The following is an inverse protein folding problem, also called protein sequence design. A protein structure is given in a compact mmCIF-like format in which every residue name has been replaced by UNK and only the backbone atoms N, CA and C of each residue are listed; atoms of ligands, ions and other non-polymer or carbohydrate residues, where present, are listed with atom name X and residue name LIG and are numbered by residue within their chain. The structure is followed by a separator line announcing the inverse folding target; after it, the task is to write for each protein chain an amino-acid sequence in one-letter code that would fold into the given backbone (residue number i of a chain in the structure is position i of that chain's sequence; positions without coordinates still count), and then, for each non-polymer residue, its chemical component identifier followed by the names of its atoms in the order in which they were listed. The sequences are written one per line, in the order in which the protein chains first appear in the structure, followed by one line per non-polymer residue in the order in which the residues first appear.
data_IF_904632061523
#
_entry.id   IF_904632061523
#
_cell.length_a   1.000
_cell.length_b   1.000
_cell.length_c   1.000
_cell.angle_alpha   90.00
_cell.angle_beta   90.00
_cell.angle_gamma   90.00
#
_symmetry.space_group_name_H-M   'P 1'
#
loop_
_entity.id
_entity.type
_entity.pdbx_description
1 polymer ?
#
# COMPACT_ATOMS: atom_id res chain seq x y z
N UNK A 1 18.80 -12.86 -11.87
CA UNK A 1 19.61 -11.62 -12.54
C UNK A 1 18.71 -10.96 -13.24
N UNK A 2 18.07 -11.32 -14.72
CA UNK A 2 17.57 -10.76 -15.53
C UNK A 2 16.20 -9.78 -14.91
N UNK A 3 15.29 -11.19 -14.87
CA UNK A 3 14.01 -10.90 -13.94
C UNK A 3 13.88 -9.98 -12.42
N UNK A 4 15.19 -9.99 -11.68
CA UNK A 4 15.46 -9.16 -10.43
C UNK A 4 15.81 -7.63 -10.89
N UNK A 5 16.68 -7.96 -12.07
CA UNK A 5 16.52 -6.29 -12.96
C UNK A 5 15.93 -5.53 -13.06
N UNK A 6 14.66 -6.58 -13.84
CA UNK A 6 13.72 -5.75 -14.13
C UNK A 6 12.28 -5.60 -13.11
N UNK A 7 12.25 -5.98 -12.34
CA UNK A 7 11.80 -6.11 -10.67
C UNK A 7 12.36 -4.88 -10.20
N UNK A 8 13.02 -4.39 -10.13
CA UNK A 8 14.11 -3.31 -9.45
C UNK A 8 14.03 -2.30 -10.26
N UNK A 9 13.95 -2.24 -11.78
CA UNK A 9 13.72 -1.19 -12.52
C UNK A 9 12.07 -0.75 -12.57
N UNK A 10 11.20 -1.41 -12.45
CA UNK A 10 10.16 -1.29 -12.22
C UNK A 10 9.43 -0.31 -10.80
N UNK A 11 9.84 -1.30 -9.52
CA UNK A 11 9.53 -0.60 -8.20
C UNK A 11 10.09 0.94 -8.21
N UNK A 12 11.11 1.10 -8.93
CA UNK A 12 11.99 2.42 -8.67
C UNK A 12 11.50 3.85 -9.36
N UNK A 13 10.35 3.23 -9.93
CA UNK A 13 9.75 4.23 -10.77
C UNK A 13 8.96 4.96 -9.91
N UNK A 14 8.95 6.03 -10.70
CA UNK A 14 7.52 7.24 -9.53
C UNK A 14 6.14 6.52 -9.78
N UNK A 15 5.19 6.90 -8.68
CA UNK A 15 3.76 6.68 -9.42
C UNK A 15 3.91 7.32 -10.42
N UNK A 16 3.80 8.50 -10.85
CA UNK A 16 3.54 9.36 -12.03
C UNK A 16 3.96 8.48 -13.13
N UNK A 17 5.17 8.03 -13.02
CA UNK A 17 5.91 7.40 -14.51
C UNK A 17 5.63 6.25 -14.48
N UNK A 18 5.06 5.28 -13.07
CA UNK A 18 4.54 3.85 -13.61
C UNK A 18 3.42 3.90 -14.29
N UNK A 19 2.38 4.89 -13.95
CA UNK A 19 0.74 4.90 -14.16
C UNK A 19 1.14 5.81 -16.10
N UNK A 20 2.00 6.54 -16.66
CA UNK A 20 2.05 6.74 -17.80
C UNK A 20 2.90 5.59 -18.62
N UNK A 21 3.47 4.50 -17.97
CA UNK A 21 3.99 3.18 -18.89
C UNK A 21 3.05 2.39 -19.00
N UNK A 22 1.81 2.35 -17.73
CA UNK A 22 0.67 1.44 -17.88
C UNK A 22 -0.21 1.97 -18.94
N UNK A 23 -0.37 3.45 -18.98
CA UNK A 23 -1.32 4.02 -19.89
C UNK A 23 -0.63 4.10 -21.24
N UNK A 24 0.67 3.86 -21.58
CA UNK A 24 1.30 3.95 -23.29
C UNK A 24 1.29 2.15 -23.57
N UNK A 25 1.05 1.61 -22.47
CA UNK A 25 1.09 -0.14 -22.43
C UNK A 25 2.55 -0.76 -23.05
N UNK A 26 3.32 0.21 -22.12
CA UNK A 26 5.05 0.30 -22.22
C UNK A 26 5.15 -1.05 -21.31
N UNK A 27 4.57 -1.16 -20.38
CA UNK A 27 4.42 -2.41 -19.18
C UNK A 27 3.13 -2.16 -18.71
N UNK A 28 3.04 -3.81 -18.50
CA UNK A 28 1.61 -4.41 -17.98
C UNK A 28 1.47 -4.01 -16.74
N UNK A 29 -0.10 -3.20 -16.00
CA UNK A 29 0.12 -3.12 -15.16
C UNK A 29 0.06 -4.96 -14.10
N UNK A 30 0.01 -6.06 -14.56
CA UNK A 30 0.16 -7.16 -14.56
C UNK A 30 1.77 -7.52 -14.16
N UNK A 31 2.51 -7.33 -14.57
CA UNK A 31 4.01 -6.84 -14.63
C UNK A 31 4.47 -6.60 -12.98
N UNK A 32 3.77 -5.02 -13.11
CA UNK A 32 4.23 -3.68 -12.22
C UNK A 32 3.29 -4.22 -10.75
N UNK A 33 2.29 -5.20 -11.01
CA UNK A 33 1.97 -5.76 -9.73
C UNK A 33 2.41 -7.56 -9.10
N UNK A 34 2.92 -8.03 -10.02
CA UNK A 34 3.66 -9.03 -9.36
C UNK A 34 5.36 -8.73 -8.74
N UNK A 35 5.74 -7.53 -9.67
CA UNK A 35 6.98 -6.91 -8.75
C UNK A 35 6.80 -6.28 -7.54
N UNK A 36 5.38 -5.50 -7.20
CA UNK A 36 5.25 -4.58 -6.10
C UNK A 36 4.97 -6.11 -4.95
N UNK A 37 3.96 -7.55 -5.52
CA UNK A 37 4.47 -8.30 -4.65
C UNK A 37 5.33 -9.39 -4.48
N UNK A 38 6.06 -9.19 -5.56
CA UNK A 38 7.85 -9.87 -4.91
C UNK A 38 8.52 -9.05 -4.13
N UNK A 39 8.80 -7.66 -4.03
CA UNK A 39 9.15 -6.83 -3.19
C UNK A 39 8.37 -7.17 -1.72
N UNK A 40 7.18 -7.47 -1.71
CA UNK A 40 6.29 -7.72 -0.34
C UNK A 40 6.71 -8.85 0.44
N UNK A 41 7.05 -9.91 -0.90
CA UNK A 41 7.46 -11.16 0.01
C UNK A 41 9.17 -11.54 0.24
N UNK A 42 10.07 -10.46 -0.73
CA UNK A 42 11.29 -10.26 -0.26
C UNK A 42 11.24 -9.35 1.47
N UNK A 43 10.38 -8.44 1.36
CA UNK A 43 11.21 -7.58 2.23
C UNK A 43 10.10 -7.48 3.44
N UNK A 44 8.58 -7.99 3.56
CA UNK A 44 7.79 -7.27 4.57
C UNK A 44 8.16 -8.73 5.95
N UNK A 45 8.92 -9.56 5.54
CA UNK A 45 9.04 -10.61 6.43
C UNK A 45 10.10 -9.88 7.66
N UNK A 46 11.17 -9.18 7.13
CA UNK A 46 11.71 -8.26 8.46
C UNK A 46 11.05 -6.67 8.69
N UNK A 47 10.51 -6.21 7.94
CA UNK A 47 9.74 -5.15 7.98
C UNK A 47 8.38 -4.90 8.63
N UNK A 48 7.43 -5.86 8.72
CA UNK A 48 6.40 -5.81 9.10
C UNK A 48 5.32 -4.85 8.52
N UNK A 49 5.20 -4.44 7.21
CA UNK A 49 4.42 -3.11 7.13
C UNK A 49 3.12 -3.86 6.55
N UNK A 50 3.29 -4.60 5.53
CA UNK A 50 1.34 -5.13 5.29
C UNK A 50 1.10 -6.50 5.92
N UNK A 51 0.17 -6.27 6.66
CA UNK A 51 -0.38 -7.52 7.83
C UNK A 51 -1.46 -8.21 6.97
N UNK A 52 -2.30 -8.20 5.77
CA UNK A 52 -2.84 -8.39 4.96
C UNK A 52 -2.87 -7.93 3.90
N UNK A 53 -1.79 -9.26 3.00
CA UNK A 53 -1.40 -9.15 1.57
C UNK A 53 -2.50 -9.85 0.78
N UNK A 54 -3.28 -9.42 -0.13
CA UNK A 54 -4.17 -9.70 -0.95
C UNK A 54 -3.76 -9.86 -2.65
N UNK A 55 -2.95 -10.43 -2.39
CA UNK A 55 -2.13 -11.27 -4.00
C UNK A 55 -2.63 -11.39 -4.68
N UNK A 56 -4.03 -12.55 -4.41
CA UNK A 56 -4.74 -13.13 -5.77
C UNK A 56 -5.73 -12.38 -6.11
N UNK A 57 -6.63 -11.07 -5.37
CA UNK A 57 -6.97 -10.35 -5.56
C UNK A 57 -6.13 -9.13 -6.57
N UNK A 58 -5.25 -8.88 -6.47
CA UNK A 58 -4.14 -7.81 -6.63
C UNK A 58 -4.06 -7.95 -8.07
N UNK A 59 -3.87 -9.66 -8.21
CA UNK A 59 -3.56 -10.30 -9.87
C UNK A 59 -4.86 -9.99 -10.48
N UNK A 60 -6.16 -10.47 -9.68
CA UNK A 60 -7.18 -10.25 -10.54
C UNK A 60 -7.22 -8.89 -11.16
N UNK A 61 -7.19 -7.98 -10.42
CA UNK A 61 -7.50 -6.46 -10.39
C UNK A 61 -6.46 -6.04 -11.95
N UNK A 62 -5.80 -6.16 -11.25
CA UNK A 62 -4.40 -6.18 -12.15
C UNK A 62 -4.68 -6.75 -14.01
N UNK A 63 -5.03 -7.61 -13.97
CA UNK A 63 -5.46 -8.52 -15.10
C UNK A 63 -6.71 -7.82 -15.83
N UNK A 64 -7.50 -7.22 -14.92
CA UNK A 64 -8.72 -6.54 -15.10
C UNK A 64 -8.50 -5.05 -16.02
N UNK A 65 -7.64 -4.83 -15.11
CA UNK A 65 -7.18 -3.28 -15.72
C UNK A 65 -6.13 -3.31 -17.00
N UNK A 66 -5.55 -4.67 -17.37
CA UNK A 66 -4.94 -4.77 -18.07
C UNK A 66 -6.06 -4.91 -19.49
N UNK A 67 -6.87 -5.75 -19.24
CA UNK A 67 -7.64 -5.83 -20.05
C UNK A 67 -8.54 -4.48 -20.80
N UNK A 68 -9.10 -4.13 -19.99
CA UNK A 68 -9.57 -2.56 -20.02
C UNK A 68 -8.88 -1.76 -20.46
N UNK A 69 -7.59 -1.29 -20.55
CA UNK A 69 -6.58 -0.31 -20.90
C UNK A 69 -6.33 -1.14 -22.29
N UNK A 70 -6.59 -1.95 -22.65
CA UNK A 70 -6.14 -2.98 -23.98
C UNK A 70 -7.52 -2.41 -24.87
N UNK A 71 -8.07 -2.50 -24.41
CA UNK A 71 -9.67 -2.40 -24.92
C UNK A 71 -9.96 -0.38 -25.18
N UNK A 72 -8.90 0.04 -24.46
CA UNK A 72 -9.10 1.97 -24.31
C UNK A 72 -9.96 2.38 -23.57
N UNK A 73 -10.26 1.59 -22.40
CA UNK A 73 -11.46 2.02 -21.52
C UNK A 73 -10.37 2.58 -19.80
N UNK A 74 -9.44 3.36 -20.09
CA UNK A 74 -8.66 4.15 -19.14
C UNK A 74 -9.48 5.12 -18.52
N UNK A 75 -9.41 4.35 -17.15
CA UNK A 75 -10.16 5.20 -16.06
C UNK A 75 -9.25 5.98 -15.17
N UNK A 76 -8.36 6.15 -15.54
CA UNK A 76 -7.44 7.18 -15.31
C UNK A 76 -5.68 7.20 -14.87
N UNK A 77 -5.23 8.09 -13.58
CA UNK A 77 -3.97 7.96 -13.26
C UNK A 77 -3.72 7.15 -12.38
N UNK A 78 -4.16 6.16 -11.73
CA UNK A 78 -4.31 5.13 -10.70
C UNK A 78 -5.00 3.75 -11.30
N UNK A 79 -5.43 3.80 -12.49
CA UNK A 79 -5.50 2.49 -13.57
C UNK A 79 -4.61 1.62 -13.41
N UNK A 80 -4.62 0.26 -12.92
CA UNK A 80 -3.67 -0.71 -12.92
C UNK A 80 -2.55 -0.39 -12.13
N UNK A 81 -2.44 0.55 -11.09
CA UNK A 81 -1.43 0.94 -10.00
C UNK A 81 -1.54 -0.13 -8.82
N UNK A 82 -0.77 -0.63 -8.43
CA UNK A 82 -0.46 -0.83 -6.57
C UNK A 82 -0.67 0.08 -5.82
N UNK A 83 -1.27 0.32 -5.25
CA UNK A 83 -1.56 0.84 -3.79
C UNK A 83 -1.72 -0.34 -2.71
N UNK A 84 -1.62 0.55 -1.06
CA UNK A 84 -1.84 -0.07 0.07
C UNK A 84 -2.56 0.55 0.77
N UNK A 85 -3.44 0.17 1.65
CA UNK A 85 -4.67 0.72 2.69
C UNK A 85 -4.64 0.66 3.63
N UNK A 86 -4.19 1.59 5.01
CA UNK A 86 -3.91 1.19 6.64
C UNK A 86 -4.85 0.57 7.21
N UNK A 87 -4.78 -0.34 7.97
CA UNK A 87 -5.76 -1.16 8.54
C UNK A 87 -6.56 -0.42 9.71
N UNK A 88 -7.19 0.30 9.32
CA UNK A 88 -7.96 0.95 10.10
C UNK A 88 -8.91 1.54 8.87
N UNK A 89 -9.08 1.52 7.64
CA UNK A 89 -9.82 2.19 6.41
C UNK A 89 -10.56 0.86 6.22
N UNK A 90 -11.82 0.53 6.29
CA UNK A 90 -12.46 -0.20 6.01
C UNK A 90 -12.78 -0.68 4.63
N UNK A 91 -12.42 -2.05 4.21
CA UNK A 91 -12.22 -2.54 3.03
C UNK A 91 -13.22 -3.70 2.99
N UNK A 92 -14.33 -4.06 2.17
CA UNK A 92 -15.61 -4.74 1.98
C UNK A 92 -14.54 -6.12 1.69
N UNK A 93 -14.91 -7.24 2.43
CA UNK A 93 -14.36 -8.90 2.54
C UNK A 93 -12.76 -8.67 3.02
N UNK A 94 -12.09 -8.17 3.19
CA UNK A 94 -10.96 -8.09 4.05
C UNK A 94 -10.52 -7.61 5.07
N UNK A 95 -9.81 -8.38 5.72
CA UNK A 95 -9.62 -7.88 7.45
C UNK A 95 -9.48 -6.63 7.63
N UNK A 96 -10.16 -6.38 8.52
CA UNK A 96 -9.44 -4.37 9.03
C UNK A 96 -9.09 -5.01 10.41
N UNK A 97 -8.27 -4.78 11.21
CA UNK A 97 -7.77 -5.10 12.59
C UNK A 97 -7.82 -3.75 13.47
N UNK A 98 -7.78 -2.46 12.97
CA UNK A 98 -6.76 -1.25 13.83
C UNK A 98 -5.93 -1.44 14.22
N UNK A 99 -5.42 -2.69 14.46
CA UNK A 99 -3.83 -2.88 15.09
C UNK A 99 -4.52 -4.15 16.65
N UNK A 100 -6.08 -3.64 16.71
CA UNK A 100 -6.06 -4.51 18.32
C UNK A 100 -6.65 -5.89 17.81
N UNK A 101 -6.47 -6.40 19.33
CA UNK A 101 -6.92 -8.11 19.18
C UNK A 101 -8.68 -7.62 19.23
N UNK A 102 -9.03 -6.80 19.60
CA UNK A 102 -10.80 -6.47 19.48
C UNK A 102 -11.27 -6.63 18.55
N UNK A 103 -10.87 -6.57 16.84
CA UNK A 103 -11.20 -6.63 15.79
C UNK A 103 -10.32 -7.58 14.68
N UNK A 104 -9.02 -8.63 15.74
CA UNK A 104 -8.41 -9.54 15.30
C UNK A 104 -9.14 -10.32 13.76
N UNK A 105 -10.63 -10.70 14.25
CA UNK A 105 -11.54 -11.54 13.04
C UNK A 105 -12.20 -11.04 12.15
N UNK A 106 -12.19 -9.23 12.75
CA UNK A 106 -13.29 -8.06 11.87
C UNK A 106 -13.41 -8.24 10.43
N UNK A 107 -14.10 -8.56 9.53
CA UNK A 107 -13.91 -8.61 8.11
C UNK A 107 -15.61 -7.77 7.90
N UNK A 108 -15.02 -6.10 6.90
CA UNK A 108 -15.87 -5.31 6.78
C UNK A 108 -17.07 -5.35 5.82
N UNK A 109 -18.47 -5.36 5.86
CA UNK A 109 -19.18 -5.39 5.06
C UNK A 109 -19.53 -4.37 4.35
N UNK A 110 -18.40 -3.25 3.98
CA UNK A 110 -18.61 -2.12 3.17
C UNK A 110 -17.31 -1.18 2.88
N UNK A 111 -17.16 -1.08 2.02
CA UNK A 111 -15.97 -0.44 1.48
C UNK A 111 -15.83 1.17 2.59
N UNK A 112 -14.71 1.47 3.37
CA UNK A 112 -14.58 2.68 3.24
C UNK A 112 -14.96 3.60 2.04
N UNK A 113 -15.59 5.23 1.66
CA UNK A 113 -15.78 6.37 0.61
C UNK A 113 -14.19 6.30 -0.19
N UNK A 114 -12.99 6.22 0.51
CA UNK A 114 -11.96 6.67 -0.04
C UNK A 114 -11.50 4.96 -0.77
N UNK A 115 -11.93 3.87 -0.31
CA UNK A 115 -11.23 2.66 -0.99
C UNK A 115 -12.71 2.32 -2.37
N UNK A 116 -13.64 2.40 -2.19
CA UNK A 116 -14.80 3.19 -3.41
C UNK A 116 -14.38 3.69 -4.53
N UNK A 117 -13.74 5.40 -4.25
CA UNK A 117 -12.93 5.94 -5.36
C UNK A 117 -11.51 5.38 -5.58
N UNK A 118 -10.97 4.41 -5.12
CA UNK A 118 -9.93 4.12 -5.68
C UNK A 118 -9.99 2.83 -6.51
N UNK A 119 -10.99 2.18 -6.13
CA UNK A 119 -11.56 0.87 -6.93
C UNK A 119 -12.47 1.69 -8.20
N UNK A 120 -12.99 2.22 -8.54
CA UNK A 120 -13.50 2.87 -9.31
C UNK A 120 -12.41 3.66 -10.54
N UNK A 121 -11.56 4.37 -9.71
CA UNK A 121 -10.41 4.65 -10.34
C UNK A 121 -9.12 3.51 -11.20
N UNK A 122 -9.50 1.84 -10.78
CA UNK A 122 -9.27 0.99 -11.47
C UNK A 122 -7.92 0.53 -10.69
N UNK A 123 -7.42 1.35 -9.12
CA UNK A 123 -6.18 0.80 -8.44
C UNK A 123 -6.01 -0.92 -8.30
N UNK A 124 -4.97 -0.79 -8.10
CA UNK A 124 -4.66 -2.28 -7.68
C UNK A 124 -4.49 -2.66 -5.93
N UNK A 125 -5.23 -3.61 -5.28
CA UNK A 125 -4.75 -3.50 -3.72
C UNK A 125 -4.17 -4.41 -3.73
N UNK A 126 -2.77 -4.14 -3.18
CA UNK A 126 -1.81 -5.13 -2.66
C UNK A 126 -1.74 -5.48 -1.50
N UNK A 127 -2.36 -4.61 -0.17
CA UNK A 127 -2.75 -5.26 1.08
C UNK A 127 -2.77 -4.30 2.30
N UNK A 128 -3.27 -4.61 2.91
CA UNK A 128 -3.42 -3.40 4.51
C UNK A 128 -2.19 -3.46 5.01
N UNK A 129 -2.16 -2.49 5.65
CA UNK A 129 -0.75 -1.66 5.86
C UNK A 129 -0.71 -1.55 6.98
N UNK A 130 0.50 -2.03 7.88
CA UNK A 130 0.78 -2.20 9.49
C UNK A 130 0.20 -0.83 10.60
N UNK A 131 -0.06 -0.47 11.50
CA UNK A 131 -0.20 0.73 12.49
C UNK A 131 -0.13 0.34 13.96
N UNK A 132 -0.15 1.67 14.54
CA UNK A 132 -0.25 1.61 15.98
C UNK A 132 -1.58 1.52 16.16
N UNK A 133 -1.73 0.53 17.06
CA UNK A 133 -3.20 0.35 17.64
C UNK A 133 -4.22 1.19 18.04
N UNK A 134 -5.45 1.21 17.23
CA UNK A 134 -6.35 2.26 17.19
C UNK A 134 -6.04 3.79 16.83
N UNK A 135 -4.94 3.76 15.73
CA UNK A 135 -4.15 4.93 15.08
C UNK A 135 -3.62 6.15 16.34
N UNK A 136 -3.42 4.96 18.23
CA UNK A 136 -2.70 5.95 19.00
C UNK A 136 -1.51 5.58 19.75
N UNK A 137 -0.88 6.15 18.58
CA UNK A 137 1.06 6.24 19.26
C UNK A 137 1.63 6.62 17.72
N UNK A 138 2.98 7.12 17.72
CA UNK A 138 3.80 7.76 16.77
C UNK A 138 4.89 6.77 16.26
N UNK A 139 5.32 5.38 17.05
CA UNK A 139 6.10 4.82 16.87
C UNK A 139 5.80 3.45 15.54
N UNK A 140 4.96 3.14 15.66
CA UNK A 140 4.38 2.33 15.11
C UNK A 140 4.89 0.91 15.36
N UNK A 141 4.73 0.28 16.77
CA UNK A 141 5.06 -0.42 17.96
C UNK A 141 3.49 -1.06 18.00
N UNK A 142 3.65 -2.38 18.27
CA UNK A 142 2.55 -3.00 18.30
C UNK A 142 2.66 -4.18 18.25
N UNK A 143 2.00 -4.66 20.20
CA UNK A 143 1.77 -6.12 20.92
C UNK A 143 1.33 -6.88 20.82
N UNK A 144 0.89 -6.69 19.44
CA UNK A 144 -0.48 -7.94 18.94
C UNK A 144 0.17 -8.74 17.65
N UNK A 145 0.51 -7.16 16.93
CA UNK A 145 1.28 -7.53 15.35
C UNK A 145 2.75 -8.11 14.99
N UNK A 146 3.24 -7.28 16.24
CA UNK A 146 4.72 -6.59 16.16
C UNK A 146 5.03 -5.88 15.73
N UNK A 147 6.38 -5.10 15.47
CA UNK A 147 6.34 -3.69 15.28
C UNK A 147 6.45 -3.86 13.88
N UNK A 148 6.09 -2.29 13.08
CA UNK A 148 7.06 -1.99 12.27
C UNK A 148 8.40 -1.92 11.75
N UNK A 149 9.49 -2.36 10.83
CA UNK A 149 11.29 -1.93 10.92
C UNK A 149 10.85 -0.48 10.24
N UNK A 150 11.84 0.24 9.74
CA UNK A 150 12.44 1.26 8.54
C UNK A 150 13.21 0.53 7.95
N UNK A 151 13.49 0.73 6.93
CA UNK A 151 14.44 -0.02 5.78
C UNK A 151 15.95 0.52 6.35
N UNK A 152 15.76 1.77 6.48
CA UNK A 152 17.32 2.41 6.27
C UNK A 152 17.62 2.18 7.86
N UNK A 153 17.02 1.90 9.04
CA UNK A 153 17.76 1.12 10.02
C UNK A 153 16.96 0.18 10.89
N UNK A 154 17.20 -1.18 11.31
CA UNK A 154 15.96 -1.80 12.00
C UNK A 154 15.69 -1.37 13.28
N UNK A 155 16.58 -1.05 13.84
CA UNK A 155 16.75 -0.50 15.08
C UNK A 155 15.56 0.88 15.44
N UNK A 156 15.42 1.61 14.58
CA UNK A 156 14.59 2.15 14.59
C UNK A 156 13.16 2.44 13.98
N UNK A 157 12.03 3.35 15.04
CA UNK A 157 11.08 3.63 14.15
C UNK A 157 10.72 3.95 12.93
N UNK A 158 9.73 3.45 12.27
CA UNK A 158 9.25 4.44 10.74
C UNK A 158 8.28 5.60 11.56
N UNK A 159 8.20 5.42 12.58
CA UNK A 159 6.93 6.63 13.25
C UNK A 159 5.80 6.32 12.81
N UNK A 160 4.84 6.85 13.23
CA UNK A 160 3.38 6.83 13.35
C UNK A 160 2.19 7.19 13.25
N UNK A 161 0.93 7.01 13.25
CA UNK A 161 0.29 5.07 13.41
C UNK A 161 0.64 4.86 12.20
N UNK A 162 0.69 5.49 10.90
CA UNK A 162 0.82 5.33 9.95
C UNK A 162 1.79 4.44 8.64
N UNK A 163 3.05 3.98 9.71
CA UNK A 163 4.29 3.80 9.63
C UNK A 163 4.31 2.51 8.27
N UNK A 164 3.36 1.37 8.57
CA UNK A 164 3.54 0.56 7.51
C UNK A 164 3.22 0.94 5.99
N UNK A 165 2.18 2.06 6.22
CA UNK A 165 1.93 3.16 5.05
C UNK A 165 2.83 3.70 4.86
N UNK A 166 4.16 4.00 4.95
CA UNK A 166 4.82 5.00 4.77
C UNK A 166 6.10 3.70 4.59
N UNK A 167 6.92 2.35 5.00
CA UNK A 167 7.52 1.45 5.21
C UNK A 167 6.93 0.77 3.47
N UNK A 168 5.85 0.71 3.53
CA UNK A 168 5.47 0.13 2.18
C UNK A 168 5.59 0.68 1.04
N UNK A 169 5.48 2.32 0.87
CA UNK A 169 5.61 2.98 0.01
C UNK A 169 7.65 3.81 -0.39
N UNK A 170 7.93 3.14 0.79
CA UNK A 170 9.66 3.48 0.49
C UNK A 170 10.15 2.71 0.56
N UNK A 171 10.04 1.10 -0.06
CA UNK A 171 10.48 0.01 0.06
C UNK A 171 9.61 -0.61 -1.32
N UNK A 172 9.32 -0.12 -2.03
CA UNK A 172 8.28 -0.47 -3.57
C UNK A 172 7.52 -1.69 -3.48
N UNK A 173 6.85 -1.82 -2.24
CA UNK A 173 5.58 -2.86 -2.01
C UNK A 173 4.72 -2.18 -2.61
N UNK A 174 4.48 -0.77 -2.88
CA UNK A 174 3.29 0.02 -3.74
C UNK A 174 3.74 1.47 -4.08
N UNK A 175 3.25 1.90 -4.96
CA UNK A 175 3.53 3.16 -5.82
C UNK A 175 2.76 4.20 -4.59
N UNK A 176 1.96 3.76 -3.84
CA UNK A 176 1.23 4.80 -2.85
C UNK A 176 0.18 4.41 -2.04
N UNK A 177 -0.07 4.83 -0.80
CA UNK A 177 -0.21 3.89 0.32
C UNK A 177 -1.75 5.13 1.26
N UNK A 178 -2.74 4.90 1.18
CA UNK A 178 -3.48 5.33 2.08
C UNK A 178 -3.31 5.62 3.91
N UNK A 179 -2.87 6.39 4.68
CA UNK A 179 -3.29 6.45 5.55
C UNK A 179 -3.97 7.65 6.52
N UNK A 180 -3.87 7.90 7.48
CA UNK A 180 -4.77 8.67 8.58
C UNK A 180 -4.03 9.47 9.56
N UNK A 181 -4.39 10.90 9.72
CA UNK A 181 -3.61 11.67 10.46
C UNK A 181 -4.21 12.65 11.50
N UNK A 182 -4.30 12.31 12.37
CA UNK A 182 -5.16 13.04 13.52
C UNK A 182 -4.32 13.94 14.17
N UNK A 183 -2.81 13.64 14.45
CA UNK A 183 -1.79 14.20 14.77
C UNK A 183 -0.45 14.53 14.82
N UNK A 184 -0.55 14.03 13.36
CA UNK A 184 0.72 13.76 12.62
C UNK A 184 0.93 12.30 12.37
N UNK A 185 -0.07 11.34 12.05
CA UNK A 185 0.25 10.32 11.72
C UNK A 185 0.21 9.94 9.93
N UNK A 186 0.27 10.66 9.10
CA UNK A 186 0.76 10.56 7.84
C UNK A 186 2.60 11.08 7.93
N UNK A 187 2.38 12.43 8.70
CA UNK A 187 3.30 13.54 8.12
C UNK A 187 4.47 12.67 8.71
N UNK A 188 4.57 12.28 10.43
CA UNK A 188 5.62 11.90 10.80
C UNK A 188 6.15 10.41 10.42
N UNK A 189 5.58 9.39 10.11
CA UNK A 189 6.34 8.45 9.36
C UNK A 189 6.56 8.71 7.83
N UNK A 190 6.02 9.24 7.02
CA UNK A 190 6.62 10.28 5.67
C UNK A 190 8.09 10.58 6.22
N UNK A 191 8.33 11.55 6.95
CA UNK A 191 9.50 12.51 7.55
C UNK A 191 10.20 11.24 7.82
N UNK A 192 10.21 10.21 8.78
CA UNK A 192 10.85 9.31 9.27
C UNK A 192 11.10 8.40 8.33
N UNK A 193 10.51 8.23 6.90
CA UNK A 193 10.46 7.09 6.06
C UNK A 193 11.11 7.53 4.83
N UNK A 194 11.14 8.61 4.82
CA UNK A 194 12.34 9.57 3.76
C UNK A 194 11.37 9.97 2.74
N UNK A 195 9.98 9.67 2.44
CA UNK A 195 9.21 9.86 1.86
C UNK A 195 8.08 11.38 1.33
N UNK A 196 6.99 11.42 0.62
CA UNK A 196 6.16 12.33 0.77
C UNK A 196 4.99 12.35 1.71
N UNK A 197 4.08 13.09 2.81
CA UNK A 197 2.94 12.12 2.87
C UNK A 197 2.05 13.45 3.05
N UNK A 198 0.91 13.72 2.33
CA UNK A 198 0.10 14.71 2.67
C UNK A 198 -1.02 14.63 3.47
N UNK A 199 -1.57 15.48 4.40
CA UNK A 199 -2.51 15.33 5.24
C UNK A 199 -3.38 16.72 4.49
N UNK A 200 -4.51 15.96 4.25
CA UNK A 200 -5.22 16.90 3.40
C UNK A 200 -6.11 18.20 4.12
N UNK A 201 -6.80 19.12 4.27
CA UNK A 201 -7.52 20.08 4.69
C UNK A 201 -8.58 19.31 5.30
N UNK A 202 -9.06 19.82 6.45
CA UNK A 202 -10.32 19.15 7.06
C UNK A 202 -11.39 19.19 6.33
N UNK A 203 -11.85 17.97 5.65
CA UNK A 203 -12.92 18.40 5.18
C UNK A 203 -13.54 19.54 4.11
#
# INVERSE_FOLDING_TARGET
MANELMTDQLIDMSLADVAASIRSQTVSPVEVTDAALACIERRNPKLNAIWTVTAELARQQARAAETEIVKGEYRGPLHGVPVAIKDLIYTRGIRTTAGSKILAEFVPQYDATVVEKLRDAGAVLVGKTALHEFAYGITNENPHYGPTRTPWNSERVPGGSSGGSAVAVSTGMCYGALGTDTGGSIRVPASFCGIAGLKPTRG
#
